data_IF_871345414922
#
_entry.id   IF_871345414922
#
_cell.length_a   1.000
_cell.length_b   1.000
_cell.length_c   1.000
_cell.angle_alpha   90.00
_cell.angle_beta   90.00
_cell.angle_gamma   90.00
#
_symmetry.space_group_name_H-M   'P 1'
#
loop_
_entity.id
_entity.type
_entity.pdbx_description
1 polymer ?
#
# COMPACT_ATOMS: atom_id res chain seq x y z
N UNK A 1 16.93 6.14 21.24
CA UNK A 1 15.30 5.94 21.56
C UNK A 1 14.74 5.18 20.78
N UNK A 2 14.36 4.35 20.81
CA UNK A 2 13.82 3.05 20.02
C UNK A 2 12.42 3.73 19.75
N UNK A 3 12.23 3.82 18.86
CA UNK A 3 10.79 4.03 18.26
C UNK A 3 10.26 2.88 17.48
N UNK A 4 9.44 2.26 18.53
CA UNK A 4 9.13 1.45 18.23
C UNK A 4 7.39 1.12 18.55
N UNK A 5 7.09 1.28 17.14
CA UNK A 5 5.56 1.49 17.12
C UNK A 5 4.89 0.06 16.69
N UNK A 6 3.68 -0.22 17.80
CA UNK A 6 2.95 -1.04 17.90
C UNK A 6 2.10 -1.49 16.48
N UNK A 7 2.28 -2.96 16.43
CA UNK A 7 2.23 -3.64 14.91
C UNK A 7 0.71 -2.88 14.23
N UNK A 8 -0.29 -3.06 15.37
CA UNK A 8 -1.54 -2.60 15.16
C UNK A 8 -1.70 -1.31 14.54
N UNK A 9 -0.71 -0.26 15.15
CA UNK A 9 -1.14 1.05 14.93
C UNK A 9 -0.79 1.41 13.52
N UNK A 10 0.86 0.30 13.14
CA UNK A 10 1.28 0.35 11.69
C UNK A 10 0.33 -0.36 10.61
N UNK A 11 -0.60 -1.24 11.25
CA UNK A 11 -1.31 -1.75 9.90
C UNK A 11 -2.50 -0.95 9.96
N UNK A 12 -2.84 0.19 10.74
CA UNK A 12 -3.96 0.75 10.97
C UNK A 12 -3.77 1.81 9.94
N UNK A 13 -2.38 2.44 10.07
CA UNK A 13 -1.71 3.70 9.10
C UNK A 13 -1.94 3.58 7.90
N UNK A 14 -1.63 1.97 7.74
CA UNK A 14 -1.40 1.84 6.38
C UNK A 14 -2.66 1.54 5.74
N UNK A 15 -3.60 1.15 6.27
CA UNK A 15 -4.99 0.68 6.26
C UNK A 15 -5.31 2.55 5.93
N UNK A 16 -5.22 3.26 6.25
CA UNK A 16 -6.09 4.50 6.07
C UNK A 16 -5.67 5.43 5.27
N UNK A 17 -3.86 4.73 4.51
CA UNK A 17 -3.56 5.79 3.70
C UNK A 17 -4.06 5.07 2.38
N UNK A 18 -4.34 3.72 2.14
CA UNK A 18 -5.22 3.41 1.37
C UNK A 18 -6.71 3.86 0.88
N UNK A 19 -7.53 3.97 2.11
CA UNK A 19 -8.72 4.73 1.90
C UNK A 19 -9.06 6.00 1.65
N UNK A 20 -7.97 7.35 2.08
CA UNK A 20 -7.55 8.14 1.56
C UNK A 20 -7.09 8.04 0.58
N UNK A 21 -6.25 7.29 -0.28
CA UNK A 21 -6.53 7.17 -1.46
C UNK A 21 -7.19 7.19 -2.75
N UNK A 22 -7.95 6.03 -2.19
CA UNK A 22 -8.91 5.24 -2.55
C UNK A 22 -10.04 6.54 -3.18
N UNK A 23 -10.44 7.42 -1.98
CA UNK A 23 -11.68 8.23 -1.60
C UNK A 23 -10.91 9.26 -2.80
N UNK A 24 -9.92 9.81 -3.00
CA UNK A 24 -9.37 10.43 -3.66
C UNK A 24 -9.56 10.38 -5.27
N UNK A 25 -9.38 9.58 -5.14
CA UNK A 25 -9.33 8.31 -6.86
C UNK A 25 -10.81 8.44 -7.31
N UNK A 26 -11.80 8.17 -6.12
CA UNK A 26 -13.45 7.96 -6.59
C UNK A 26 -13.78 9.36 -6.79
N UNK A 27 -13.77 10.67 -6.07
CA UNK A 27 -13.89 11.99 -6.66
C UNK A 27 -13.22 12.24 -7.38
N UNK A 28 -11.88 12.36 -8.09
CA UNK A 28 -11.13 13.07 -9.05
C UNK A 28 -11.00 12.16 -10.51
N UNK A 29 -11.76 11.00 -10.42
CA UNK A 29 -11.92 10.31 -11.05
C UNK A 29 -10.29 9.87 -12.27
N UNK A 30 -9.22 10.61 -11.84
CA UNK A 30 -7.69 10.71 -12.41
C UNK A 30 -7.19 9.35 -12.48
N UNK A 31 -6.64 9.07 -13.27
CA UNK A 31 -5.57 7.79 -13.57
C UNK A 31 -4.23 7.77 -12.41
N UNK A 32 -3.80 8.77 -12.60
CA UNK A 32 -2.83 8.99 -10.97
C UNK A 32 -3.33 8.95 -9.76
N UNK A 33 -4.32 9.19 -9.59
CA UNK A 33 -4.89 8.63 -7.92
C UNK A 33 -5.64 7.94 -8.18
N UNK A 34 -5.99 6.86 -9.12
CA UNK A 34 -6.23 5.91 -9.12
C UNK A 34 -4.51 5.33 -8.97
N UNK A 35 -3.97 5.64 -9.46
CA UNK A 35 -2.32 4.48 -9.50
C UNK A 35 -2.00 4.47 -8.01
N UNK A 36 -1.93 6.13 -7.16
CA UNK A 36 -1.66 6.11 -6.01
C UNK A 36 -2.36 5.16 -5.27
N UNK A 37 -4.17 5.30 -4.94
CA UNK A 37 -4.63 4.20 -4.73
C UNK A 37 -3.97 2.88 -4.77
N UNK A 38 -3.67 2.27 -5.71
CA UNK A 38 -3.25 0.53 -5.87
C UNK A 38 -1.64 0.34 -5.10
N UNK A 39 -0.85 1.73 -5.18
CA UNK A 39 0.24 1.17 -4.57
C UNK A 39 0.05 1.70 -3.25
N UNK A 40 -0.81 2.44 -2.71
CA UNK A 40 -1.42 2.44 -0.93
C UNK A 40 -1.57 1.05 -0.48
N UNK A 41 -2.52 0.80 -1.60
CA UNK A 41 -2.78 -1.07 -1.18
C UNK A 41 -1.61 -2.02 -1.47
N UNK A 42 -0.64 -2.16 -2.53
CA UNK A 42 0.51 -2.66 -2.37
C UNK A 42 0.82 -2.92 -1.31
N UNK A 43 1.31 -1.29 -0.52
CA UNK A 43 1.88 -1.62 0.60
C UNK A 43 1.28 -1.75 1.91
N UNK A 44 0.09 -1.55 2.00
CA UNK A 44 -0.89 -2.60 3.01
C UNK A 44 -0.49 -3.90 3.41
N UNK A 45 -0.62 -4.87 2.04
CA UNK A 45 -0.33 -6.02 1.49
C UNK A 45 0.60 -6.33 2.08
N UNK A 46 1.82 -5.92 1.68
CA UNK A 46 3.16 -5.55 2.03
C UNK A 46 3.33 -6.75 3.15
N UNK A 47 2.46 -5.64 4.47
CA UNK A 47 2.51 -6.12 6.01
C UNK A 47 2.51 -7.73 6.77
N UNK A 48 1.93 -8.15 5.25
CA UNK A 48 1.45 -9.75 5.65
C UNK A 48 1.89 -10.92 4.29
N UNK A 49 2.93 -10.28 4.08
CA UNK A 49 3.57 -11.23 2.67
C UNK A 49 5.19 -11.25 3.31
N UNK A 50 5.66 -12.27 3.36
CA UNK A 50 6.79 -12.86 3.24
C UNK A 50 7.64 -11.98 2.07
N UNK A 51 9.19 -11.64 2.03
CA UNK A 51 10.59 -11.56 1.16
C UNK A 51 10.29 -12.03 -0.21
N UNK A 52 9.84 -13.04 -0.28
CA UNK A 52 9.49 -14.25 -1.02
C UNK A 52 8.22 -13.87 -1.90
N UNK A 53 7.35 -14.12 -1.49
CA UNK A 53 5.86 -13.37 -1.94
C UNK A 53 5.57 -11.82 -2.56
N UNK A 54 6.51 -10.88 -1.70
CA UNK A 54 6.71 -9.93 -2.39
C UNK A 54 7.75 -9.73 -3.43
N UNK A 55 8.79 -10.56 -3.63
CA UNK A 55 9.50 -10.43 -5.10
C UNK A 55 9.19 -11.19 -6.07
N UNK A 56 7.96 -12.43 -5.82
CA UNK A 56 7.38 -12.74 -6.29
C UNK A 56 6.28 -12.01 -7.82
N UNK A 57 5.38 -11.21 -6.86
CA UNK A 57 4.43 -9.63 -7.33
C UNK A 57 5.32 -8.74 -8.57
N UNK A 58 6.46 -8.78 -7.71
CA UNK A 58 7.53 -7.45 -8.49
C UNK A 58 8.45 -8.59 -9.71
N UNK A 59 8.43 -9.06 -10.30
CA UNK A 59 8.93 -9.90 -11.01
C UNK A 59 8.28 -10.28 -12.39
N UNK A 60 8.85 -10.77 -13.95
CA UNK A 60 9.32 -10.22 -14.76
C UNK A 60 8.26 -9.71 -15.38
N UNK A 61 8.18 -8.10 -15.29
CA UNK A 61 6.70 -7.21 -15.84
C UNK A 61 7.47 -5.87 -16.24
N UNK A 62 8.99 -6.03 -16.58
CA UNK A 62 9.37 -4.45 -17.31
C UNK A 62 10.01 -5.25 -18.58
N UNK A 63 9.66 -5.28 -19.30
CA UNK A 63 10.41 -5.46 -20.81
C UNK A 63 10.32 -3.66 -21.07
#
# INVERSE_FOLDING_TARGET
MTNVIPLHRHIDRQWQAYVDALRRAEQSLSIQDGIAAGKAWRAWLNLFMTADQRNFLDGPGKE
#
